data_IF_858525322124
#
_entry.id   IF_858525322124
#
_cell.length_a   1.000
_cell.length_b   1.000
_cell.length_c   1.000
_cell.angle_alpha   90.00
_cell.angle_beta   90.00
_cell.angle_gamma   90.00
#
_symmetry.space_group_name_H-M   'P 1'
#
loop_
_entity.id
_entity.type
_entity.pdbx_description
1 polymer ?
#
# COMPACT_ATOMS: atom_id res chain seq x y z
N UNK A 1 0.31 -27.64 29.42
CA UNK A 1 0.64 -26.15 29.47
C UNK A 1 -0.03 -25.50 27.95
N UNK A 2 -1.13 -25.14 27.82
CA UNK A 2 -1.38 -24.65 26.56
C UNK A 2 -1.03 -23.33 26.11
N UNK A 3 0.12 -23.26 25.55
CA UNK A 3 0.65 -22.28 25.04
C UNK A 3 -0.11 -21.23 24.46
N UNK A 4 -0.66 -19.66 24.82
CA UNK A 4 -1.25 -18.66 24.30
C UNK A 4 -0.36 -18.64 23.28
N UNK A 5 -1.06 -18.60 22.30
CA UNK A 5 -0.60 -18.29 20.93
C UNK A 5 -0.31 -16.49 20.93
N UNK A 6 0.99 -16.46 21.11
CA UNK A 6 1.51 -14.77 20.68
C UNK A 6 1.24 -14.27 19.41
N UNK A 7 0.09 -13.47 19.72
CA UNK A 7 -0.33 -12.41 18.72
C UNK A 7 0.48 -11.07 18.39
N UNK A 8 0.85 -10.60 17.37
CA UNK A 8 1.51 -9.31 17.52
C UNK A 8 0.47 -8.53 17.23
N UNK A 9 0.59 -7.12 17.79
CA UNK A 9 0.14 -6.17 17.44
C UNK A 9 0.40 -4.95 16.86
N UNK A 10 -0.72 -4.86 15.73
CA UNK A 10 0.10 -3.88 14.46
C UNK A 10 -0.81 -2.64 15.05
N UNK A 11 -1.25 -2.58 15.62
CA UNK A 11 -2.12 -1.01 16.48
C UNK A 11 -1.51 0.56 16.64
N UNK A 12 -0.24 0.13 16.36
CA UNK A 12 1.03 1.43 16.37
C UNK A 12 1.20 1.46 14.58
N UNK A 13 1.52 0.55 13.77
CA UNK A 13 1.47 1.22 12.43
C UNK A 13 -0.34 1.56 11.79
N UNK A 14 -0.95 0.72 12.35
CA UNK A 14 -2.55 1.58 12.10
C UNK A 14 -2.86 2.90 12.90
N UNK A 15 -2.46 3.14 13.76
CA UNK A 15 -2.82 4.31 14.21
C UNK A 15 -1.81 5.63 13.21
N UNK A 16 -0.34 5.34 12.36
CA UNK A 16 0.39 5.85 11.74
C UNK A 16 -0.63 5.79 9.85
N UNK A 17 -1.04 5.16 9.92
CA UNK A 17 -1.50 5.12 8.43
C UNK A 17 -2.78 5.39 8.72
N UNK A 18 -3.52 5.63 9.67
CA UNK A 18 -5.29 6.04 9.00
C UNK A 18 -5.82 5.41 7.82
N UNK A 19 -6.74 6.44 7.47
CA UNK A 19 -7.37 6.20 5.83
C UNK A 19 -6.65 5.60 5.10
N UNK A 20 -4.75 5.75 5.06
CA UNK A 20 -4.12 5.32 3.67
C UNK A 20 -4.48 3.79 3.63
N UNK A 21 -5.21 3.52 3.41
CA UNK A 21 -5.54 2.14 2.98
C UNK A 21 -5.11 1.43 1.56
N UNK A 22 -4.62 2.28 0.97
CA UNK A 22 -4.00 1.82 -0.36
C UNK A 22 -2.73 1.73 -0.55
N UNK A 23 -1.86 0.93 -1.53
CA UNK A 23 -0.34 0.99 -1.75
C UNK A 23 0.12 2.11 -2.00
N UNK A 24 -1.20 2.79 -3.23
CA UNK A 24 -0.89 3.89 -3.60
C UNK A 24 -0.62 5.23 -3.08
N UNK A 25 -0.96 4.83 -2.21
CA UNK A 25 -1.21 6.50 -0.02
C UNK A 25 0.24 6.63 -0.30
N UNK A 26 1.00 5.01 -0.44
CA UNK A 26 2.81 4.84 0.04
C UNK A 26 3.23 6.10 -0.73
N UNK A 27 4.43 7.76 -0.32
CA UNK A 27 5.25 8.03 -0.61
C UNK A 27 6.54 7.17 -1.53
N UNK A 28 7.57 7.40 -2.00
CA UNK A 28 8.35 6.27 -2.92
C UNK A 28 9.08 5.98 -1.58
N UNK A 29 9.54 5.78 -0.81
CA UNK A 29 10.11 5.74 0.11
C UNK A 29 9.26 4.82 1.17
N UNK A 30 8.00 5.31 1.51
CA UNK A 30 6.81 3.87 1.82
C UNK A 30 6.99 2.54 1.23
N UNK A 31 6.60 2.82 -0.18
CA UNK A 31 6.78 1.87 -1.29
C UNK A 31 8.32 0.93 -1.52
N UNK A 32 8.90 1.43 -0.85
CA UNK A 32 10.27 1.04 -1.31
C UNK A 32 10.78 -0.08 0.29
N UNK A 33 10.08 0.25 1.17
CA UNK A 33 9.86 -0.11 2.50
C UNK A 33 9.57 -1.67 1.80
N UNK A 34 7.90 -2.04 1.52
CA UNK A 34 7.58 -2.93 0.96
C UNK A 34 7.87 -3.55 0.09
N UNK A 35 8.74 -3.45 -0.60
CA UNK A 35 9.41 -4.11 -1.78
C UNK A 35 10.71 -4.35 -1.29
N UNK A 36 11.49 -4.03 -0.17
CA UNK A 36 12.59 -4.28 0.68
C UNK A 36 12.05 -5.83 1.07
N UNK A 37 11.43 -5.58 2.15
CA UNK A 37 10.44 -6.50 3.21
C UNK A 37 9.94 -7.81 1.97
N UNK A 38 9.22 -7.31 1.22
CA UNK A 38 8.71 -9.00 0.31
C UNK A 38 9.99 -9.56 -0.15
N UNK A 39 11.21 -8.90 -0.87
CA UNK A 39 12.40 -9.17 -1.09
C UNK A 39 13.09 -10.12 -0.21
N UNK A 40 13.34 -9.59 0.98
CA UNK A 40 13.75 -10.00 1.85
C UNK A 40 13.39 -11.46 2.34
N UNK A 41 11.94 -11.73 2.55
CA UNK A 41 11.32 -12.48 2.59
C UNK A 41 11.25 -13.45 2.08
N UNK A 42 11.02 -13.38 0.73
CA UNK A 42 10.19 -14.16 -0.13
C UNK A 42 10.61 -14.14 -1.46
N UNK A 43 12.18 -13.55 -1.59
CA UNK A 43 12.77 -13.05 -3.40
C UNK A 43 12.06 -12.54 -4.28
N UNK A 44 13.03 -12.26 -4.94
CA UNK A 44 12.99 -11.48 -6.22
C UNK A 44 12.00 -11.49 -6.78
N UNK A 45 11.26 -12.82 -7.09
CA UNK A 45 9.16 -12.89 -7.51
C UNK A 45 8.18 -12.77 -6.80
N UNK A 46 8.80 -12.45 -5.65
CA UNK A 46 8.15 -12.18 -4.24
C UNK A 46 6.89 -12.07 -4.18
N UNK A 47 5.52 -11.54 -3.72
CA UNK A 47 4.21 -11.25 -3.74
C UNK A 47 4.18 -10.11 -4.41
N UNK A 48 2.35 -9.49 -4.99
CA UNK A 48 2.32 -8.45 -4.98
C UNK A 48 2.38 -7.74 -4.03
N UNK A 49 2.94 -6.39 -4.26
CA UNK A 49 2.81 -5.48 -2.95
C UNK A 49 1.08 -4.70 -2.65
N UNK A 50 0.56 -4.85 -3.36
CA UNK A 50 -0.74 -4.15 -2.99
C UNK A 50 -1.48 -5.03 -2.50
N UNK A 51 -1.14 -6.76 -2.62
CA UNK A 51 -1.69 -7.25 -1.74
C UNK A 51 -0.94 -7.68 -0.17
N UNK A 52 0.09 -7.46 -0.66
CA UNK A 52 1.05 -7.36 0.97
C UNK A 52 0.71 -5.93 1.79
N UNK A 53 0.72 -5.30 1.45
CA UNK A 53 0.04 -4.01 2.17
C UNK A 53 -1.62 -3.90 2.22
N UNK A 54 -2.84 -4.41 1.58
CA UNK A 54 -3.54 -4.71 1.80
C UNK A 54 -3.91 -5.73 3.20
N UNK A 55 -3.25 -6.63 3.01
CA UNK A 55 -3.07 -7.68 4.35
C UNK A 55 -2.26 -6.84 6.09
N UNK A 56 -1.43 -5.81 5.32
CA UNK A 56 -0.91 -5.33 6.40
C UNK A 56 -1.64 -4.06 7.07
N UNK A 57 -2.38 -3.43 6.08
CA UNK A 57 -3.44 -2.74 6.36
C UNK A 57 -4.70 -3.03 7.58
N UNK A 58 -5.27 -4.29 7.18
CA UNK A 58 -6.57 -5.08 7.80
C UNK A 58 -6.10 -5.76 8.96
N UNK A 59 -4.96 -6.24 8.60
CA UNK A 59 -4.53 -6.91 10.16
C UNK A 59 -4.36 -6.18 11.34
N UNK A 60 -5.15 -6.32 12.48
CA UNK A 60 -4.97 -5.60 13.61
C UNK A 60 -4.08 -6.25 14.44
N UNK A 61 -4.64 -7.51 14.57
CA UNK A 61 -3.71 -8.60 15.50
C UNK A 61 -3.33 -9.64 14.25
N UNK A 62 -1.82 -9.80 14.25
CA UNK A 62 -1.13 -10.50 13.50
C UNK A 62 -0.88 -12.05 13.70
N UNK A 63 -1.33 -12.78 13.26
CA UNK A 63 -1.34 -14.10 13.87
C UNK A 63 -2.32 -14.96 12.58
N UNK A 64 -1.84 -16.16 12.90
CA UNK A 64 -2.09 -17.05 11.03
C UNK A 64 -3.60 -17.03 11.01
N UNK A 65 -4.77 -16.99 12.05
CA UNK A 65 -5.53 -17.19 11.46
C UNK A 65 -6.26 -15.24 10.69
N UNK A 66 -6.36 -14.42 11.53
CA UNK A 66 -6.24 -13.35 10.55
C UNK A 66 -5.90 -13.28 9.23
N UNK A 67 -4.47 -13.63 9.51
CA UNK A 67 -3.53 -13.61 7.76
C UNK A 67 -4.03 -14.30 7.06
N UNK A 68 -4.69 -15.47 7.74
CA UNK A 68 -5.87 -16.49 6.27
C UNK A 68 -7.09 -15.83 6.10
N UNK A 69 -7.60 -15.96 6.78
CA UNK A 69 -8.75 -13.93 6.86
C UNK A 69 -8.57 -13.39 5.30
N UNK A 70 -7.75 -12.50 5.94
CA UNK A 70 -7.32 -11.27 4.98
C UNK A 70 -7.06 -11.98 3.65
N UNK A 71 -6.17 -12.85 3.46
CA UNK A 71 -5.47 -13.25 2.39
C UNK A 71 -6.76 -14.10 1.19
N UNK A 72 -7.88 -14.71 1.41
CA UNK A 72 -8.85 -15.33 1.15
C UNK A 72 -9.94 -14.34 0.72
N UNK A 73 -10.40 -13.25 1.77
CA UNK A 73 -10.62 -12.03 1.30
C UNK A 73 -10.15 -11.31 0.11
N UNK A 74 -8.90 -10.67 0.35
CA UNK A 74 -8.08 -10.53 -0.97
C UNK A 74 -8.45 -11.07 -2.51
N UNK A 75 -8.56 -12.61 -1.63
CA UNK A 75 -8.90 -13.82 -3.11
C UNK A 75 -10.12 -13.66 -3.71
N UNK A 76 -11.31 -13.16 -2.97
CA UNK A 76 -12.75 -13.48 -3.39
C UNK A 76 -12.97 -12.05 -3.65
N UNK A 77 -11.85 -11.06 -4.16
CA UNK A 77 -12.10 -9.81 -4.75
C UNK A 77 -11.32 -9.87 -5.89
N UNK A 78 -9.99 -10.19 -5.88
CA UNK A 78 -9.53 -10.57 -7.15
C UNK A 78 -9.42 -11.71 -8.13
N UNK A 79 -10.48 -11.39 -9.13
CA UNK A 79 -10.44 -12.81 -9.83
C UNK A 79 -9.01 -13.65 -10.64
N UNK A 80 -8.18 -13.04 -10.60
CA UNK A 80 -7.09 -13.71 -11.24
C UNK A 80 -5.48 -13.97 -9.90
N UNK A 81 -6.61 -13.55 -8.69
CA UNK A 81 -5.22 -14.24 -7.44
C UNK A 81 -5.37 -15.71 -7.37
N UNK A 82 -4.43 -16.53 -6.47
CA UNK A 82 -4.67 -18.01 -6.13
C UNK A 82 -5.11 -17.84 -4.18
N UNK A 83 -6.21 -19.13 -3.97
CA UNK A 83 -5.91 -18.94 -2.91
C UNK A 83 -5.04 -19.85 -1.87
N UNK A 84 -5.04 -19.22 -0.94
CA UNK A 84 -3.70 -18.71 -0.09
C UNK A 84 -3.36 -20.34 0.53
N UNK A 85 -2.23 -20.68 0.21
CA UNK A 85 -1.85 -22.54 1.00
C UNK A 85 -1.03 -21.96 2.35
N UNK A 86 -1.45 -22.98 3.08
CA UNK A 86 -0.19 -22.38 4.30
C UNK A 86 1.10 -22.11 4.52
N UNK A 87 1.78 -22.51 3.46
CA UNK A 87 3.36 -21.97 3.25
C UNK A 87 2.77 -20.47 3.09
N UNK A 88 1.87 -20.03 2.08
CA UNK A 88 1.45 -18.67 1.81
C UNK A 88 1.11 -18.01 3.00
N UNK A 89 0.15 -18.40 4.01
CA UNK A 89 -0.13 -17.49 5.09
C UNK A 89 0.98 -17.48 6.29
N UNK A 90 2.04 -18.55 6.27
CA UNK A 90 3.16 -18.68 7.12
C UNK A 90 4.01 -17.19 6.58
N UNK A 91 4.29 -17.41 5.15
CA UNK A 91 5.06 -16.12 4.45
C UNK A 91 4.56 -15.06 5.52
N UNK A 92 3.30 -14.76 4.53
CA UNK A 92 2.46 -13.76 5.11
C UNK A 92 2.63 -13.17 6.68
N UNK A 93 2.80 -13.89 7.37
CA UNK A 93 2.69 -13.62 8.56
C UNK A 93 3.85 -13.07 8.97
N UNK A 94 5.43 -13.70 8.89
CA UNK A 94 6.65 -12.96 8.65
C UNK A 94 7.09 -11.43 7.92
N UNK A 95 5.87 -11.29 6.82
CA UNK A 95 6.23 -10.44 6.16
C UNK A 95 5.42 -9.17 7.09
N UNK A 96 4.19 -9.43 7.27
CA UNK A 96 3.60 -8.34 7.78
C UNK A 96 3.88 -7.92 9.02
N UNK A 97 4.34 -8.59 10.55
CA UNK A 97 5.03 -8.44 11.45
C UNK A 97 6.90 -7.67 11.13
N UNK A 98 7.27 -8.18 10.30
CA UNK A 98 8.31 -7.39 9.90
C UNK A 98 8.52 -6.27 9.03
N UNK A 99 7.10 -5.62 8.17
CA UNK A 99 6.80 -4.62 7.57
C UNK A 99 5.68 -3.53 8.75
N UNK A 100 5.84 -4.10 9.32
CA UNK A 100 4.65 -3.47 10.28
C UNK A 100 6.03 -2.83 11.34
N UNK A 101 6.60 -3.15 11.72
CA UNK A 101 7.94 -2.83 12.65
C UNK A 101 8.78 -1.85 12.29
N UNK A 102 9.17 -2.39 10.72
CA UNK A 102 10.12 -1.43 9.59
C UNK A 102 9.11 0.07 9.52
N UNK A 103 8.03 -0.18 9.36
CA UNK A 103 6.82 1.02 9.02
C UNK A 103 6.67 1.93 10.23
N UNK A 104 6.80 1.31 11.59
CA UNK A 104 6.91 1.95 12.65
C UNK A 104 8.18 3.00 12.67
N UNK A 105 9.00 2.31 12.62
CA UNK A 105 10.43 2.57 12.67
C UNK A 105 11.30 3.79 11.70
N UNK A 106 10.55 3.50 10.69
CA UNK A 106 11.16 4.91 9.42
C UNK A 106 9.77 5.89 9.70
N UNK A 107 8.62 5.48 10.37
CA UNK A 107 7.88 6.78 10.65
C UNK A 107 8.68 7.92 11.99
N UNK A 108 8.85 6.70 13.32
CA UNK A 108 9.86 7.37 14.10
C UNK A 108 10.79 8.30 13.78
N UNK A 109 11.55 7.35 12.50
CA UNK A 109 13.13 8.37 12.11
C UNK A 109 12.42 9.80 11.20
N UNK A 110 11.04 10.20 10.84
CA UNK A 110 11.17 10.85 10.24
C UNK A 110 10.44 11.19 8.78
N UNK A 111 10.67 9.71 8.19
CA UNK A 111 10.20 9.33 7.33
C UNK A 111 9.30 9.66 6.82
N UNK A 112 8.50 10.17 5.45
CA UNK A 112 7.09 10.51 5.33
C UNK A 112 6.73 9.52 4.53
N UNK A 113 5.77 8.59 5.43
CA UNK A 113 5.20 7.46 4.49
C UNK A 113 4.51 7.44 3.82
N UNK A 114 3.20 8.54 3.77
CA UNK A 114 2.19 8.49 3.08
C UNK A 114 1.70 10.07 2.01
N UNK A 115 1.47 9.61 1.45
CA UNK A 115 0.77 11.27 0.67
C UNK A 115 -0.16 11.95 1.12
N UNK A 116 0.65 12.69 2.36
CA UNK A 116 -0.52 13.58 2.53
C UNK A 116 -0.38 15.11 1.04
N UNK A 117 -2.00 15.28 1.50
CA UNK A 117 -1.73 16.82 1.10
C UNK A 117 -0.99 17.80 1.32
N UNK A 118 -0.02 18.73 0.60
CA UNK A 118 0.44 19.20 0.99
C UNK A 118 -0.07 20.89 1.21
N UNK A 119 -0.25 21.55 2.00
CA UNK A 119 -0.79 22.73 2.19
C UNK A 119 -0.47 23.65 0.24
N UNK A 120 -0.57 24.12 0.07
CA UNK A 120 -0.18 24.86 -1.34
C UNK A 120 -0.17 24.24 -2.54
N UNK A 121 -0.31 22.94 -2.38
CA UNK A 121 -0.14 21.80 -3.90
C UNK A 121 -1.69 21.52 -3.95
N UNK A 122 -1.88 21.86 -5.71
CA UNK A 122 -2.96 21.09 -6.50
C UNK A 122 -2.90 19.93 -6.54
N UNK A 123 -4.02 18.46 -6.35
CA UNK A 123 -4.22 17.55 -6.74
C UNK A 123 -5.12 17.26 -7.39
N UNK A 124 -4.86 16.48 -7.82
CA UNK A 124 -5.83 16.15 -9.56
C UNK A 124 -6.56 15.22 -8.88
N UNK A 125 -8.05 15.30 -9.44
CA UNK A 125 -8.82 14.72 -8.75
C UNK A 125 -9.61 13.51 -9.94
N UNK A 126 -10.22 12.29 -9.13
CA UNK A 126 -9.79 10.83 -10.30
C UNK A 126 -10.66 11.62 -11.48
N UNK A 127 -11.84 12.54 -11.50
CA UNK A 127 -12.30 12.71 -13.11
C UNK A 127 -11.25 13.40 -13.57
N UNK A 128 -10.17 14.13 -13.28
CA UNK A 128 -8.57 14.72 -13.86
C UNK A 128 -8.03 13.92 -14.30
N UNK A 129 -7.76 13.18 -13.45
CA UNK A 129 -6.94 12.03 -13.43
C UNK A 129 -7.42 10.94 -15.05
N UNK A 130 -9.01 10.99 -15.21
CA UNK A 130 -9.32 9.85 -15.78
C UNK A 130 -8.68 10.74 -17.41
N UNK A 131 -9.29 12.00 -17.09
CA UNK A 131 -8.98 13.03 -18.59
C UNK A 131 -7.33 12.64 -19.07
N UNK A 132 -6.34 13.05 -18.10
CA UNK A 132 -5.06 12.76 -18.46
C UNK A 132 -4.49 11.46 -18.62
N UNK A 133 -4.95 10.34 -18.20
CA UNK A 133 -4.98 8.72 -18.69
C UNK A 133 -5.27 8.52 -19.95
N UNK A 134 -6.75 9.04 -20.44
CA UNK A 134 -7.26 9.17 -21.62
C UNK A 134 -6.56 10.14 -22.55
N UNK A 135 -5.72 11.09 -22.44
CA UNK A 135 -4.57 11.66 -23.04
C UNK A 135 -3.36 10.74 -23.56
N UNK A 136 -3.21 10.22 -22.58
CA UNK A 136 -1.71 9.03 -22.81
C UNK A 136 -2.29 8.57 -23.84
N UNK A 137 -3.30 7.22 -23.55
CA UNK A 137 -3.73 6.02 -24.40
C UNK A 137 -3.99 7.05 -25.58
N UNK A 138 -4.29 8.25 -25.90
CA UNK A 138 -4.88 8.64 -27.43
C UNK A 138 -3.39 9.19 -28.03
N UNK A 139 -2.29 8.85 -27.62
CA UNK A 139 -1.00 8.75 -28.13
C UNK A 139 -0.90 10.52 -27.69
N UNK A 140 -1.21 11.43 -27.33
CA UNK A 140 -0.48 12.88 -27.11
C UNK A 140 0.42 12.61 -26.64
N UNK A 141 1.22 13.94 -26.78
CA UNK A 141 3.08 14.43 -26.53
C UNK A 141 2.78 14.59 -24.77
N UNK A 142 3.70 14.31 -24.23
CA UNK A 142 4.29 14.88 -22.86
C UNK A 142 3.87 16.17 -22.58
N UNK A 143 4.50 17.19 -23.50
CA UNK A 143 3.95 18.68 -23.83
C UNK A 143 2.49 18.78 -23.98
N UNK A 144 1.72 18.32 -24.55
CA UNK A 144 0.14 18.47 -24.42
C UNK A 144 -0.48 17.97 -23.12
N UNK A 145 0.12 17.15 -22.78
CA UNK A 145 -0.21 16.53 -21.34
C UNK A 145 -0.09 17.25 -20.14
N UNK A 146 1.25 18.25 -20.05
CA UNK A 146 1.80 19.17 -19.15
C UNK A 146 1.10 20.16 -19.47
N UNK A 147 0.15 20.97 -20.64
CA UNK A 147 -0.37 21.91 -20.92
C UNK A 147 -1.37 21.86 -20.49
N UNK A 148 -1.75 20.36 -20.42
CA UNK A 148 -3.31 20.14 -19.59
C UNK A 148 -3.62 20.28 -18.10
N UNK A 149 -2.32 19.44 -17.18
CA UNK A 149 -2.24 19.66 -15.91
C UNK A 149 -2.01 21.29 -15.52
N UNK A 150 -1.44 21.94 -16.11
CA UNK A 150 -1.01 23.47 -15.43
C UNK A 150 -2.80 24.15 -15.85
N UNK A 151 -3.20 24.16 -17.25
CA UNK A 151 -4.74 24.51 -17.22
C UNK A 151 -5.66 24.12 -15.63
N UNK A 152 -5.83 22.39 -15.89
CA UNK A 152 -6.71 22.30 -14.67
C UNK A 152 -6.00 22.71 -13.56
N UNK A 153 -4.78 23.16 -12.90
CA UNK A 153 -4.53 24.05 -11.59
C UNK A 153 -4.76 25.34 -11.68
N UNK A 154 -4.26 25.61 -12.52
CA UNK A 154 -4.83 27.36 -12.87
C UNK A 154 -6.60 27.68 -13.04
N UNK A 155 -7.34 26.61 -13.25
CA UNK A 155 -8.79 26.13 -13.06
C UNK A 155 -9.25 25.98 -11.71
N UNK A 156 -8.58 25.76 -10.59
CA UNK A 156 -9.04 25.19 -9.57
C UNK A 156 -8.50 26.59 -8.43
N UNK A 157 -7.68 27.23 -9.39
CA UNK A 157 -7.46 28.24 -8.05
C UNK A 157 -8.11 29.65 -8.27
N UNK A 158 -9.31 29.74 -9.11
CA UNK A 158 -10.10 30.82 -9.51
C UNK A 158 -11.32 30.56 -8.98
#
# INVERSE_FOLDING_TARGET
MVGKKQNFDNSEFKSIAGNFEKYNDLTIEGKRIVIEIITKCAGKKGYPKEKVYYVLFNCWDVNRDSIKYWLQYYYGLHQNDTLPSDNTVRKFLTITKQLSVAMVEAHNNGVKLFKTAQDGMYYITPVQKYEIDKMYDSGLSAQEMITALQKMIDDSAN
#
